data_IF_928380099666
#
_entry.id   IF_928380099666
#
_cell.length_a   1.000
_cell.length_b   1.000
_cell.length_c   1.000
_cell.angle_alpha   90.00
_cell.angle_beta   90.00
_cell.angle_gamma   90.00
#
_symmetry.space_group_name_H-M   'P 1'
#
loop_
_entity.id
_entity.type
_entity.pdbx_description
1 polymer ?
#
# COMPACT_ATOMS: atom_id res chain seq x y z
N UNK A 1 9.15 14.19 -29.67
CA UNK A 1 10.68 13.26 -29.28
C UNK A 1 10.03 11.89 -28.88
N UNK A 2 10.21 10.82 -30.06
CA UNK A 2 10.09 9.75 -30.12
C UNK A 2 10.94 9.23 -28.54
N UNK A 3 10.28 8.34 -27.73
CA UNK A 3 10.87 7.63 -26.66
C UNK A 3 11.14 6.11 -27.38
N UNK A 4 12.57 6.63 -27.78
CA UNK A 4 12.75 5.42 -28.55
C UNK A 4 13.72 4.21 -27.58
N UNK A 5 13.01 3.53 -27.19
CA UNK A 5 13.51 1.79 -26.23
C UNK A 5 14.16 1.43 -27.46
N UNK A 6 15.21 1.04 -27.53
CA UNK A 6 15.93 0.07 -28.57
C UNK A 6 15.70 -1.11 -27.91
N UNK A 7 15.24 -1.92 -28.21
CA UNK A 7 15.48 -3.31 -27.85
C UNK A 7 16.02 -4.38 -28.22
N UNK A 8 17.09 -5.10 -27.71
CA UNK A 8 17.72 -6.12 -28.78
C UNK A 8 18.07 -7.40 -27.63
N UNK A 9 17.34 -8.28 -28.25
CA UNK A 9 18.01 -9.88 -27.68
C UNK A 9 19.46 -10.49 -28.11
N UNK A 10 20.38 -10.21 -27.39
CA UNK A 10 21.53 -10.96 -27.80
C UNK A 10 21.75 -12.33 -26.65
N UNK A 11 22.83 -12.94 -27.13
CA UNK A 11 23.38 -14.52 -26.23
C UNK A 11 24.16 -13.71 -25.20
N UNK A 12 23.81 -14.37 -23.88
CA UNK A 12 24.97 -13.51 -22.69
C UNK A 12 26.28 -13.99 -22.86
N UNK A 13 26.53 -15.07 -23.54
CA UNK A 13 28.14 -14.73 -24.12
C UNK A 13 28.43 -13.99 -24.71
N UNK A 14 27.47 -13.35 -25.51
CA UNK A 14 28.03 -12.31 -26.67
C UNK A 14 28.17 -10.99 -26.37
N UNK A 15 27.38 -10.60 -25.32
CA UNK A 15 27.44 -9.54 -24.00
C UNK A 15 28.37 -9.48 -22.94
N UNK A 16 29.25 -10.47 -22.68
CA UNK A 16 30.38 -10.78 -21.59
C UNK A 16 31.17 -10.23 -22.42
N UNK A 17 31.64 -10.84 -23.88
CA UNK A 17 32.48 -10.18 -24.61
C UNK A 17 32.49 -8.89 -24.81
N UNK A 18 31.49 -8.31 -25.11
CA UNK A 18 31.31 -6.69 -25.74
C UNK A 18 31.80 -6.17 -24.74
N UNK A 19 31.38 -6.49 -23.10
CA UNK A 19 31.39 -5.40 -21.78
C UNK A 19 32.79 -5.89 -21.51
N UNK A 20 33.65 -7.46 -21.86
CA UNK A 20 35.45 -6.97 -21.83
C UNK A 20 35.62 -5.99 -22.23
N UNK A 21 35.50 -6.07 -24.00
CA UNK A 21 35.97 -5.06 -24.45
C UNK A 21 35.64 -3.77 -24.36
N UNK A 22 34.87 -3.21 -23.53
CA UNK A 22 34.82 -1.39 -23.50
C UNK A 22 35.83 -1.46 -22.40
N UNK A 23 36.74 -0.95 -22.85
CA UNK A 23 38.34 -0.53 -21.44
C UNK A 23 37.79 0.23 -20.66
N UNK A 24 36.47 2.03 -21.40
CA UNK A 24 36.18 2.99 -20.97
C UNK A 24 35.56 3.26 -20.08
N UNK A 25 34.83 1.80 -19.67
CA UNK A 25 33.63 2.08 -18.24
C UNK A 25 33.79 0.62 -17.48
N UNK A 26 34.81 0.45 -16.80
CA UNK A 26 35.18 -0.71 -15.72
C UNK A 26 33.95 -1.22 -14.64
N UNK A 27 32.96 -0.19 -14.50
CA UNK A 27 31.24 -0.59 -13.59
C UNK A 27 30.70 -1.53 -14.53
N UNK A 28 31.01 -1.72 -15.98
CA UNK A 28 29.82 -2.51 -16.56
C UNK A 28 30.48 -3.82 -16.31
N UNK A 29 31.22 -4.40 -15.73
CA UNK A 29 31.63 -5.60 -14.90
C UNK A 29 30.63 -6.14 -14.32
N UNK A 30 30.35 -5.54 -13.30
CA UNK A 30 29.59 -5.51 -12.31
C UNK A 30 28.13 -6.11 -12.86
N UNK A 31 26.98 -6.09 -13.85
CA UNK A 31 26.92 -6.16 -14.57
C UNK A 31 26.83 -7.80 -15.35
N UNK A 32 27.69 -8.60 -15.83
CA UNK A 32 27.92 -9.65 -15.65
C UNK A 32 27.19 -10.83 -14.94
N UNK A 33 27.48 -10.32 -13.20
CA UNK A 33 26.31 -11.33 -12.61
C UNK A 33 24.99 -11.25 -12.84
N UNK A 34 24.73 -10.70 -13.55
CA UNK A 34 22.48 -10.68 -13.93
C UNK A 34 22.13 -11.31 -15.16
N UNK A 35 23.85 -11.75 -15.83
CA UNK A 35 23.30 -12.15 -16.94
C UNK A 35 23.45 -13.62 -17.52
N UNK A 36 22.35 -13.96 -16.60
CA UNK A 36 21.93 -15.34 -16.78
C UNK A 36 20.77 -15.75 -17.13
N UNK A 37 20.21 -17.02 -17.47
CA UNK A 37 18.77 -17.03 -18.16
C UNK A 37 18.63 -16.08 -19.50
N UNK A 38 17.21 -16.38 -19.47
CA UNK A 38 16.98 -15.43 -20.99
C UNK A 38 16.87 -14.40 -20.44
N UNK A 39 17.69 -13.20 -21.96
CA UNK A 39 17.81 -11.70 -21.56
C UNK A 39 17.59 -11.03 -22.52
N UNK A 40 16.78 -9.53 -22.34
CA UNK A 40 16.47 -9.00 -23.21
C UNK A 40 17.64 -7.66 -23.13
N UNK A 41 18.36 -6.85 -23.90
CA UNK A 41 18.73 -5.98 -23.49
C UNK A 41 17.74 -4.60 -23.48
N UNK A 42 17.62 -3.23 -23.13
CA UNK A 42 17.30 -2.21 -23.43
C UNK A 42 18.17 -0.94 -23.65
N UNK A 43 18.44 -0.41 -24.76
CA UNK A 43 19.02 1.09 -24.28
C UNK A 43 18.49 2.00 -25.02
N UNK A 44 18.56 2.99 -24.23
CA UNK A 44 17.72 4.74 -23.78
C UNK A 44 18.37 5.46 -23.23
N UNK A 45 18.13 6.63 -23.57
CA UNK A 45 18.65 8.09 -23.20
C UNK A 45 17.96 8.24 -21.96
N UNK A 46 17.02 7.59 -21.81
CA UNK A 46 15.70 7.79 -20.25
C UNK A 46 16.44 7.24 -19.15
N UNK A 47 16.42 7.94 -18.31
CA UNK A 47 16.08 7.60 -16.63
C UNK A 47 16.14 5.99 -16.45
N UNK A 48 16.90 5.61 -15.77
CA UNK A 48 16.53 4.06 -15.87
C UNK A 48 15.36 3.56 -14.52
N UNK A 49 14.90 4.39 -13.86
CA UNK A 49 13.35 4.66 -13.12
C UNK A 49 12.49 4.83 -13.44
N UNK A 50 12.41 5.75 -14.46
CA UNK A 50 11.51 5.77 -15.36
C UNK A 50 11.03 4.56 -16.27
N UNK A 51 12.09 4.45 -16.57
CA UNK A 51 12.12 3.22 -17.70
C UNK A 51 11.08 2.09 -16.90
N UNK A 52 11.99 1.66 -15.57
CA UNK A 52 11.10 0.57 -14.84
C UNK A 52 9.65 0.91 -14.53
N UNK A 53 9.22 2.12 -14.42
CA UNK A 53 7.91 2.56 -13.97
C UNK A 53 7.23 2.50 -15.29
N UNK A 54 7.42 2.69 -16.39
CA UNK A 54 7.18 2.29 -17.94
C UNK A 54 6.80 0.81 -18.68
N UNK A 55 7.66 0.01 -17.71
CA UNK A 55 7.67 -1.28 -17.74
C UNK A 55 7.08 -1.77 -17.29
N UNK A 56 6.96 -1.62 -15.72
CA UNK A 56 5.35 -2.15 -14.87
C UNK A 56 4.46 -1.33 -15.31
N UNK A 57 3.91 -0.46 -15.95
CA UNK A 57 2.78 0.24 -16.35
C UNK A 57 2.31 -0.55 -17.89
N UNK A 58 3.34 -1.45 -18.82
CA UNK A 58 3.19 -2.47 -19.46
C UNK A 58 2.80 -3.96 -19.41
N UNK A 59 2.92 -4.04 -17.71
CA UNK A 59 2.69 -5.56 -17.50
C UNK A 59 1.09 -5.54 -17.93
N UNK A 60 1.10 -6.37 -18.50
CA UNK A 60 -0.83 -7.16 -18.97
C UNK A 60 -0.83 -8.90 -18.31
N UNK A 61 -2.08 -8.30 -17.45
CA UNK A 61 -2.34 -9.47 -16.59
C UNK A 61 -2.89 -10.86 -17.90
N UNK A 62 -2.95 -11.56 -18.03
CA UNK A 62 -3.11 -12.88 -18.71
C UNK A 62 -3.83 -13.72 -17.61
N UNK A 63 -4.93 -14.84 -18.45
CA UNK A 63 -5.35 -15.79 -17.75
C UNK A 63 -4.28 -16.77 -17.76
N UNK A 64 -4.13 -17.43 -16.26
CA UNK A 64 -3.18 -18.29 -16.21
C UNK A 64 -3.33 -19.72 -16.87
N UNK A 65 -2.28 -20.31 -17.62
CA UNK A 65 -2.65 -21.84 -18.23
C UNK A 65 -1.30 -22.63 -17.10
N UNK A 66 -2.19 -24.07 -17.72
CA UNK A 66 -1.59 -25.09 -17.11
C UNK A 66 -0.08 -24.90 -16.49
N UNK A 67 0.04 -25.36 -15.31
CA UNK A 67 1.72 -24.88 -14.72
C UNK A 67 2.69 -23.44 -14.83
N UNK A 68 1.68 -22.69 -14.55
CA UNK A 68 1.85 -21.36 -14.53
C UNK A 68 2.38 -20.76 -13.07
N UNK A 69 3.09 -20.13 -12.49
CA UNK A 69 3.01 -19.54 -11.04
C UNK A 69 2.31 -18.39 -10.77
N UNK A 70 1.50 -18.66 -9.79
CA UNK A 70 0.65 -17.74 -9.45
C UNK A 70 1.73 -16.59 -9.08
N UNK A 71 1.33 -15.20 -9.52
CA UNK A 71 2.17 -13.77 -9.75
C UNK A 71 1.88 -13.44 -8.21
N UNK A 72 0.27 -13.20 -8.16
CA UNK A 72 0.09 -13.00 -6.80
C UNK A 72 -1.48 -13.88 -6.29
N UNK A 73 -1.86 -13.54 -5.27
CA UNK A 73 -2.78 -14.25 -4.48
C UNK A 73 -4.29 -14.15 -5.34
N UNK A 74 -4.63 -15.32 -5.88
CA UNK A 74 -5.84 -15.44 -6.58
C UNK A 74 -6.40 -15.46 -5.73
N UNK A 75 -7.58 -14.90 -6.11
CA UNK A 75 -9.37 -14.43 -5.04
C UNK A 75 -10.48 -14.60 -6.15
N UNK A 76 -11.40 -15.36 -5.97
CA UNK A 76 -12.46 -15.45 -6.95
C UNK A 76 -13.35 -14.71 -5.84
N UNK A 77 -14.26 -13.57 -6.44
CA UNK A 77 -15.27 -13.05 -5.72
C UNK A 77 -16.28 -13.73 -5.79
N UNK A 78 -17.14 -13.21 -4.65
CA UNK A 78 -18.33 -13.75 -4.86
C UNK A 78 -19.50 -13.12 -5.82
N UNK A 79 -20.14 -14.11 -6.92
CA UNK A 79 -21.50 -13.59 -7.71
C UNK A 79 -21.54 -14.56 -8.56
N UNK A 80 -22.26 -13.94 -9.79
CA UNK A 80 -22.77 -14.24 -10.92
C UNK A 80 -21.93 -15.23 -11.58
N UNK A 81 -21.53 -16.08 -11.72
CA UNK A 81 -20.46 -16.36 -13.25
C UNK A 81 -21.33 -16.84 -14.65
N UNK A 82 -22.35 -16.40 -14.32
CA UNK A 82 -23.23 -16.62 -15.99
C UNK A 82 -23.08 -18.04 -16.42
N UNK A 83 -22.73 -19.03 -16.10
CA UNK A 83 -22.84 -20.12 -16.40
C UNK A 83 -23.84 -21.25 -16.61
N UNK A 84 -24.39 -22.17 -17.40
CA UNK A 84 -25.44 -22.94 -17.15
C UNK A 84 -25.38 -23.80 -16.30
N UNK A 85 -26.43 -24.07 -15.49
CA UNK A 85 -26.43 -25.35 -14.59
C UNK A 85 -25.73 -26.84 -15.13
N UNK A 86 -24.77 -26.94 -14.79
CA UNK A 86 -24.20 -28.24 -15.29
C UNK A 86 -22.72 -29.08 -15.25
N UNK A 87 -21.93 -29.69 -15.61
CA UNK A 87 -20.70 -30.21 -15.26
C UNK A 87 -19.95 -29.33 -15.00
N UNK A 88 -20.12 -27.92 -14.64
CA UNK A 88 -19.08 -26.74 -14.46
C UNK A 88 -19.43 -26.54 -12.40
N UNK A 89 -20.37 -27.31 -12.24
CA UNK A 89 -20.31 -27.24 -10.63
C UNK A 89 -19.59 -28.31 -9.98
N UNK A 90 -19.39 -29.62 -11.01
CA UNK A 90 -18.75 -29.98 -10.50
C UNK A 90 -16.76 -29.83 -10.88
N UNK A 91 -16.82 -28.93 -11.68
CA UNK A 91 -15.40 -28.40 -12.05
C UNK A 91 -15.15 -27.19 -10.98
N UNK A 92 -16.00 -26.23 -10.10
CA UNK A 92 -15.73 -25.40 -9.66
C UNK A 92 -15.76 -26.04 -8.24
N UNK A 93 -16.48 -27.00 -7.73
CA UNK A 93 -16.42 -27.72 -6.30
C UNK A 93 -14.95 -28.39 -5.86
N UNK A 94 -14.61 -28.93 -7.17
CA UNK A 94 -13.67 -29.82 -7.52
C UNK A 94 -12.06 -28.78 -7.29
N UNK A 95 -11.99 -27.48 -7.77
CA UNK A 95 -11.33 -26.18 -6.91
C UNK A 95 -11.31 -25.62 -5.93
N UNK A 96 -12.54 -26.00 -5.02
CA UNK A 96 -12.74 -25.78 -3.81
C UNK A 96 -13.80 -23.98 -3.66
N UNK A 97 -14.38 -24.18 -4.61
CA UNK A 97 -15.10 -22.85 -4.89
C UNK A 97 -16.55 -23.43 -4.12
N UNK A 98 -16.98 -23.16 -3.53
CA UNK A 98 -18.38 -22.73 -3.10
C UNK A 98 -19.10 -22.75 -3.99
N UNK A 99 -20.37 -23.39 -4.43
CA UNK A 99 -21.21 -22.89 -5.55
C UNK A 99 -22.72 -23.19 -5.03
N UNK A 100 -24.03 -21.88 -5.72
CA UNK A 100 -25.31 -22.70 -5.33
C UNK A 100 -25.77 -22.17 -6.92
N UNK A 101 -26.89 -22.47 -6.89
CA UNK A 101 -27.67 -22.46 -8.10
C UNK A 101 -28.47 -21.31 -7.83
N UNK A 102 -28.35 -20.00 -8.52
CA UNK A 102 -30.10 -18.99 -8.25
C UNK A 102 -30.10 -18.48 -9.95
N UNK A 103 -31.74 -18.51 -10.03
CA UNK A 103 -32.25 -18.08 -11.47
C UNK A 103 -31.42 -18.79 -12.27
N UNK A 104 -31.40 -19.90 -12.49
CA UNK A 104 -31.03 -20.45 -13.69
C UNK A 104 -29.28 -20.66 -14.03
N UNK A 105 -28.51 -19.65 -13.69
CA UNK A 105 -27.13 -19.72 -13.05
C UNK A 105 -26.39 -20.08 -11.87
N UNK A 106 -25.10 -20.31 -12.30
CA UNK A 106 -24.16 -21.07 -11.09
C UNK A 106 -23.76 -19.75 -10.27
N UNK A 107 -23.89 -19.75 -9.30
CA UNK A 107 -23.42 -18.31 -8.31
C UNK A 107 -22.32 -18.80 -7.60
N UNK A 108 -21.38 -18.13 -7.10
CA UNK A 108 -20.12 -18.58 -6.04
C UNK A 108 -20.81 -17.88 -4.74
N UNK A 109 -20.80 -18.57 -3.71
CA UNK A 109 -21.55 -17.78 -2.38
C UNK A 109 -20.40 -17.16 -1.54
N UNK A 110 -19.31 -17.00 -1.64
CA UNK A 110 -18.18 -16.32 -0.73
C UNK A 110 -16.74 -16.59 -1.58
N UNK A 111 -16.02 -15.23 -1.28
CA UNK A 111 -14.65 -14.98 -1.97
C UNK A 111 -13.69 -16.21 -1.34
N UNK A 112 -13.01 -16.49 -2.60
CA UNK A 112 -12.38 -17.85 -1.56
C UNK A 112 -11.08 -17.77 -2.65
N UNK A 113 -10.00 -17.65 -1.88
CA UNK A 113 -8.87 -17.62 -1.93
C UNK A 113 -8.59 -19.10 -2.18
N UNK A 114 -8.08 -19.18 -4.42
CA UNK A 114 -8.14 -20.44 -4.82
C UNK A 114 -6.54 -20.83 -5.01
N UNK A 115 -5.76 -19.86 -4.61
CA UNK A 115 -4.05 -19.78 -5.08
C UNK A 115 -3.07 -19.00 -4.11
N UNK A 116 -2.08 -19.19 -3.54
CA UNK A 116 -1.40 -18.32 -3.10
C UNK A 116 -0.52 -17.60 -4.31
N UNK A 117 0.60 -16.86 -4.08
CA UNK A 117 1.34 -15.90 -4.65
C UNK A 117 2.41 -17.23 -4.37
N UNK A 118 3.13 -17.28 -5.51
CA UNK A 118 3.93 -18.48 -5.82
C UNK A 118 3.93 -20.23 -5.74
N UNK A 119 2.29 -20.25 -6.10
CA UNK A 119 1.40 -21.61 -6.01
C UNK A 119 1.70 -21.95 -7.41
N UNK A 120 1.87 -23.49 -7.60
CA UNK A 120 1.59 -23.79 -9.16
C UNK A 120 0.31 -23.70 -9.57
N UNK A 121 -0.62 -23.27 -10.15
CA UNK A 121 -1.55 -23.24 -10.92
C UNK A 121 -2.10 -24.86 -11.27
N UNK A 122 -2.68 -25.41 -11.36
CA UNK A 122 -3.61 -27.06 -11.48
C UNK A 122 -3.64 -26.83 -13.21
N UNK A 123 -3.99 -27.72 -13.66
CA UNK A 123 -4.98 -27.54 -15.23
C UNK A 123 -6.42 -27.78 -15.19
N UNK A 124 -7.40 -28.30 -13.35
CA UNK A 124 -8.36 -27.80 -13.38
C UNK A 124 -8.87 -26.27 -12.52
N UNK A 125 -7.70 -25.76 -11.90
CA UNK A 125 -7.55 -24.74 -11.50
C UNK A 125 -7.52 -23.54 -12.75
N UNK A 126 -6.80 -23.48 -13.79
CA UNK A 126 -6.83 -22.98 -15.13
C UNK A 126 -7.40 -22.55 -16.07
N UNK A 127 -8.33 -24.00 -16.22
CA UNK A 127 -9.68 -23.94 -16.90
C UNK A 127 -10.62 -22.93 -16.45
N UNK A 128 -10.36 -23.27 -15.25
CA UNK A 128 -11.98 -22.81 -14.41
C UNK A 128 -12.03 -21.24 -14.25
N UNK A 129 -10.07 -20.92 -13.81
CA UNK A 129 -10.41 -19.20 -14.39
C UNK A 129 -10.20 -18.84 -15.21
N UNK A 130 -9.98 -19.74 -16.82
CA UNK A 130 -10.34 -18.82 -18.10
C UNK A 130 -11.58 -18.91 -18.16
N UNK A 131 -12.76 -19.93 -17.70
CA UNK A 131 -13.83 -19.65 -17.88
C UNK A 131 -14.73 -18.37 -17.00
N UNK A 132 -14.19 -18.29 -16.06
CA UNK A 132 -14.28 -17.05 -15.52
C UNK A 132 -14.35 -15.65 -15.82
N UNK A 133 -13.07 -15.78 -16.23
CA UNK A 133 -12.21 -14.59 -17.39
C UNK A 133 -11.11 -14.29 -16.25
N UNK A 134 -10.94 -14.57 -15.19
CA UNK A 134 -10.30 -14.35 -13.92
C UNK A 134 -8.92 -13.82 -15.07
N UNK A 135 -8.20 -13.11 -14.38
CA UNK A 135 -6.97 -13.00 -15.28
C UNK A 135 -5.76 -13.16 -13.47
N UNK A 136 -5.29 -14.39 -13.49
CA UNK A 136 -4.33 -14.66 -12.19
C UNK A 136 -2.73 -14.79 -12.92
N UNK A 137 -2.36 -14.12 -13.71
CA UNK A 137 -0.76 -14.51 -14.23
C UNK A 137 -0.57 -13.01 -14.61
N UNK A 138 0.52 -12.49 -14.36
CA UNK A 138 0.99 -10.98 -15.03
C UNK A 138 2.40 -11.66 -15.90
N UNK A 139 2.15 -11.13 -17.25
CA UNK A 139 3.28 -10.92 -18.36
C UNK A 139 3.61 -10.17 -18.43
N UNK A 140 5.06 -9.82 -18.20
CA UNK A 140 5.53 -8.30 -18.67
C UNK A 140 7.43 -8.35 -18.27
N UNK A 141 7.75 -7.67 -18.68
CA UNK A 141 9.32 -7.53 -18.36
C UNK A 141 10.06 -6.92 -17.45
N UNK A 142 10.18 -7.72 -16.48
CA UNK A 142 11.29 -7.70 -15.45
C UNK A 142 12.33 -7.06 -15.50
N UNK A 143 13.02 -5.84 -15.13
CA UNK A 143 14.25 -5.07 -15.19
C UNK A 143 15.25 -5.77 -13.99
N UNK A 144 16.28 -6.46 -14.30
CA UNK A 144 16.89 -7.04 -13.68
C UNK A 144 18.21 -6.33 -13.24
N UNK A 145 18.54 -5.53 -13.51
CA UNK A 145 19.61 -4.46 -13.66
C UNK A 145 19.51 -3.19 -14.68
N UNK A 146 20.19 -2.18 -13.76
CA UNK A 146 20.25 -1.03 -15.21
C UNK A 146 21.37 -0.41 -14.92
N UNK A 147 21.91 0.35 -16.07
CA UNK A 147 23.39 0.97 -16.01
C UNK A 147 23.46 2.31 -16.38
N UNK A 148 23.59 3.45 -15.60
CA UNK A 148 23.07 4.63 -15.31
C UNK A 148 24.69 5.36 -15.01
N UNK A 149 25.72 5.98 -15.68
CA UNK A 149 26.85 6.87 -15.79
C UNK A 149 27.51 6.39 -14.80
N UNK A 150 28.14 4.95 -14.79
CA UNK A 150 28.97 4.22 -14.26
C UNK A 150 28.23 3.70 -13.18
N UNK A 151 27.41 3.66 -12.52
CA UNK A 151 25.80 3.22 -11.40
C UNK A 151 25.62 1.94 -11.80
N UNK A 152 25.71 0.56 -11.40
CA UNK A 152 24.62 -0.41 -11.49
C UNK A 152 24.02 -0.73 -10.87
N UNK A 153 22.50 -0.21 -11.03
CA UNK A 153 21.11 -0.38 -10.09
C UNK A 153 20.71 -2.01 -10.25
N UNK A 154 20.24 -2.26 -9.09
CA UNK A 154 19.75 -3.75 -8.74
C UNK A 154 18.29 -3.39 -9.16
N UNK A 155 17.36 -4.49 -10.09
CA UNK A 155 16.24 -4.32 -10.21
C UNK A 155 14.99 -4.22 -9.16
N UNK A 156 15.44 -4.38 -7.71
CA UNK A 156 14.99 -4.52 -6.22
C UNK A 156 15.17 -2.52 -6.10
N UNK A 157 16.18 -2.26 -6.24
CA UNK A 157 16.49 -0.66 -6.32
C UNK A 157 15.89 0.28 -7.07
N UNK A 158 15.34 -0.75 -8.27
CA UNK A 158 14.50 0.55 -9.44
C UNK A 158 13.03 0.66 -9.34
N UNK A 159 12.18 -0.64 -8.76
CA UNK A 159 10.93 -0.98 -8.00
C UNK A 159 11.01 0.18 -6.68
N UNK A 160 10.74 1.62 -7.19
CA UNK A 160 10.41 2.90 -5.82
C UNK A 160 8.99 3.05 -5.85
N UNK A 161 8.13 2.41 -4.85
CA UNK A 161 6.80 3.24 -4.62
C UNK A 161 7.10 4.83 -4.03
N UNK A 162 6.65 5.36 -5.09
CA UNK A 162 6.40 7.32 -5.04
C UNK A 162 5.65 7.17 -3.44
N UNK A 163 4.78 6.59 -3.76
CA UNK A 163 3.80 6.95 -2.65
C UNK A 163 4.14 6.29 -1.07
N UNK A 164 4.91 5.78 -0.79
CA UNK A 164 5.64 5.29 0.36
C UNK A 164 6.60 6.24 0.57
N UNK A 165 7.38 6.42 -0.07
CA UNK A 165 8.31 7.74 0.02
C UNK A 165 7.59 8.84 0.34
N UNK A 166 6.51 9.45 -0.63
CA UNK A 166 5.70 10.76 -0.20
C UNK A 166 5.61 10.82 1.51
N UNK A 167 4.92 9.28 1.82
CA UNK A 167 3.89 9.06 3.05
C UNK A 167 5.12 9.15 4.39
N UNK A 168 6.34 8.65 3.99
CA UNK A 168 7.42 8.84 4.62
C UNK A 168 8.62 9.98 5.24
N UNK A 169 8.14 10.90 3.80
CA UNK A 169 8.77 12.36 4.15
C UNK A 169 7.49 13.22 4.99
N UNK A 170 6.11 12.84 4.78
CA UNK A 170 5.07 13.98 5.50
C UNK A 170 4.85 13.15 6.92
N UNK A 171 5.04 12.06 7.34
CA UNK A 171 5.70 11.27 8.73
C UNK A 171 6.86 12.50 9.07
N UNK A 172 8.06 12.76 8.53
CA UNK A 172 9.29 12.79 9.06
C UNK A 172 8.73 14.31 9.50
N UNK A 173 8.09 14.95 8.37
CA UNK A 173 7.95 16.72 8.89
C UNK A 173 6.95 16.84 10.10
N UNK A 174 5.54 15.67 10.35
CA UNK A 174 5.21 15.74 11.28
C UNK A 174 5.99 15.29 12.51
N UNK A 175 6.26 14.47 12.32
CA UNK A 175 7.78 14.30 13.84
C UNK A 175 8.74 15.22 14.11
N UNK A 176 9.04 15.89 12.86
CA UNK A 176 9.85 17.06 13.56
C UNK A 176 9.21 17.97 14.02
N UNK A 177 7.82 18.32 13.41
CA UNK A 177 7.26 19.31 13.76
C UNK A 177 6.30 19.30 14.90
N UNK A 178 5.74 17.66 15.36
CA UNK A 178 5.45 17.93 16.69
C UNK A 178 6.83 17.69 18.06
N UNK A 179 7.86 17.65 17.74
CA UNK A 179 9.11 17.68 18.62
C UNK A 179 9.23 19.33 18.56
N UNK A 180 9.36 20.17 17.32
CA UNK A 180 9.35 21.44 17.81
C UNK A 180 8.63 22.00 18.37
N UNK A 181 7.23 21.75 18.65
CA UNK A 181 5.96 22.37 19.37
C UNK A 181 6.43 21.72 21.36
N UNK A 182 6.59 20.09 21.49
CA UNK A 182 6.83 20.05 22.60
C UNK A 182 8.43 20.40 23.06
N UNK A 183 9.40 20.80 22.60
CA UNK A 183 10.53 21.57 23.47
C UNK A 183 9.99 22.75 23.23
N UNK A 184 9.30 23.47 22.57
CA UNK A 184 8.66 24.91 22.50
C UNK A 184 9.69 25.84 21.62
N UNK A 185 10.44 25.30 20.83
CA UNK A 185 11.17 25.60 19.86
C UNK A 185 11.00 26.32 18.84
N UNK A 186 10.67 27.75 18.72
CA UNK A 186 9.97 28.46 17.84
C UNK A 186 10.33 28.81 16.47
N UNK A 187 9.71 28.29 15.66
CA UNK A 187 10.32 28.98 14.07
C UNK A 187 8.98 29.35 13.42
N UNK A 188 8.94 30.05 12.26
CA UNK A 188 7.92 30.58 11.36
C UNK A 188 6.74 30.04 11.54
N UNK A 189 6.82 28.76 11.07
CA UNK A 189 5.62 27.97 10.75
C UNK A 189 5.04 27.38 12.07
N UNK A 190 5.40 27.04 13.47
CA UNK A 190 4.95 26.81 14.37
C UNK A 190 4.78 27.78 15.26
N UNK A 191 4.48 29.24 15.61
CA UNK A 191 5.05 30.07 16.65
C UNK A 191 3.59 30.49 16.64
N UNK A 192 2.63 30.31 15.55
CA UNK A 192 1.12 30.86 15.83
C UNK A 192 0.31 29.63 16.43
N UNK A 193 0.96 28.68 16.64
CA UNK A 193 0.18 26.97 17.01
C UNK A 193 0.73 27.24 18.07
N UNK A 194 2.15 27.98 18.75
CA UNK A 194 2.72 27.60 19.86
C UNK A 194 2.04 28.68 21.49
N UNK A 195 1.59 30.21 20.34
CA UNK A 195 1.03 30.93 20.69
C UNK A 195 -0.68 30.64 21.89
N UNK A 196 -1.18 29.20 20.35
CA UNK A 196 -2.46 29.20 20.96
C UNK A 196 -2.54 28.40 22.47
N UNK A 197 -1.42 27.13 21.71
CA UNK A 197 -1.45 26.16 23.30
C UNK A 197 -0.70 26.88 24.56
N UNK A 198 -0.06 27.41 24.80
CA UNK A 198 0.27 28.53 25.68
C UNK A 198 -0.96 29.58 25.88
N UNK A 199 -1.39 29.79 25.00
CA UNK A 199 -3.18 30.65 25.48
C UNK A 199 -3.69 29.73 25.96
N UNK A 200 -4.28 28.38 25.66
CA UNK A 200 -4.96 27.08 26.25
C UNK A 200 -4.53 26.54 27.48
N UNK A 201 -3.74 26.76 27.49
CA UNK A 201 -2.85 25.90 28.49
C UNK A 201 -3.06 27.06 29.95
N UNK A 202 -2.70 28.26 29.62
CA UNK A 202 -2.57 29.41 30.60
C UNK A 202 -4.41 29.34 31.33
N UNK A 203 -5.22 29.69 30.28
CA UNK A 203 -6.90 29.49 30.23
C UNK A 203 -7.42 28.27 31.31
N UNK A 204 -6.93 26.97 30.84
CA UNK A 204 -6.79 25.58 31.36
C UNK A 204 -6.95 26.00 32.98
N UNK A 205 -5.25 26.21 33.26
CA UNK A 205 -4.86 26.43 34.47
C UNK A 205 -5.73 27.33 35.71
N UNK A 206 -5.64 28.72 34.94
CA UNK A 206 -6.79 29.38 35.16
C UNK A 206 -8.59 29.30 35.98
N UNK A 207 -8.71 28.03 35.08
CA UNK A 207 -10.26 27.82 35.16
C UNK A 207 -10.18 27.05 36.02
N UNK A 208 -8.73 25.91 36.23
CA UNK A 208 -8.92 24.94 37.54
C UNK A 208 -8.59 25.54 38.49
N UNK A 209 -8.14 26.50 38.69
CA UNK A 209 -7.85 27.68 39.77
C UNK A 209 -8.57 27.96 40.46
N UNK A 210 -9.49 28.14 39.92
CA UNK A 210 -10.82 29.72 40.19
C UNK A 210 -10.43 30.71 40.22
N UNK A 211 -9.05 30.83 39.37
CA UNK A 211 -8.14 32.46 39.26
C UNK A 211 -9.48 33.43 38.41
N UNK A 212 -10.30 34.77 38.76
CA UNK A 212 -11.19 35.14 38.20
C UNK A 212 -10.51 36.17 37.24
N UNK A 213 -9.94 36.15 35.91
CA UNK A 213 -10.08 37.15 34.78
C UNK A 213 -11.03 37.34 34.30
N UNK A 214 -11.12 38.40 33.07
CA UNK A 214 -11.83 39.33 32.56
C UNK A 214 -12.44 38.28 31.86
N UNK A 215 -11.70 37.47 30.82
CA UNK A 215 -11.66 36.61 30.06
C UNK A 215 -12.71 35.01 30.34
N UNK A 216 -12.16 34.92 31.46
CA UNK A 216 -13.08 33.23 32.04
C UNK A 216 -13.78 33.21 33.20
N UNK A 217 -14.00 34.79 33.53
CA UNK A 217 -15.11 34.74 34.84
C UNK A 217 -16.86 34.23 34.17
N UNK A 218 -17.19 34.53 33.15
CA UNK A 218 -18.52 33.84 32.73
C UNK A 218 -18.64 32.23 32.83
N UNK A 219 -17.57 31.28 32.34
CA UNK A 219 -17.22 30.40 32.31
C UNK A 219 -17.30 29.73 33.58
N UNK A 220 -16.06 30.37 34.59
CA UNK A 220 -16.26 30.14 36.09
C UNK A 220 -17.60 30.03 36.96
N UNK A 221 -18.35 30.74 36.25
CA UNK A 221 -19.73 30.79 37.02
C UNK A 221 -20.85 29.73 36.23
N UNK A 222 -20.62 30.06 34.94
CA UNK A 222 -21.28 28.50 34.33
C UNK A 222 -20.83 27.45 34.98
N UNK A 223 -19.17 27.03 35.20
CA UNK A 223 -18.72 25.69 35.93
C UNK A 223 -19.60 26.00 37.37
N UNK A 224 -19.58 26.33 38.29
CA UNK A 224 -20.15 26.79 39.43
C UNK A 224 -21.67 26.25 39.72
N UNK A 225 -22.20 26.67 38.81
CA UNK A 225 -23.77 26.78 38.34
C UNK A 225 -24.14 25.25 38.07
N UNK A 226 -23.14 24.72 36.88
CA UNK A 226 -23.34 23.42 37.16
C UNK A 226 -23.55 22.20 37.92
N UNK A 227 -21.85 22.50 38.51
CA UNK A 227 -21.52 21.80 39.72
C UNK A 227 -22.63 21.82 40.50
N UNK A 228 -22.96 23.17 41.29
CA UNK A 228 -24.27 23.18 41.89
C UNK A 228 -25.84 22.06 41.59
N UNK A 229 -25.98 22.62 40.29
CA UNK A 229 -26.91 21.42 39.94
C UNK A 229 -26.56 20.16 40.31
N UNK A 230 -25.72 19.30 39.92
CA UNK A 230 -24.82 17.90 40.26
C UNK A 230 -25.24 17.82 41.58
N UNK A 231 -24.92 18.49 42.10
CA UNK A 231 -24.85 18.55 43.57
C UNK A 231 -26.27 18.70 44.02
N UNK A 232 -27.12 19.44 43.59
CA UNK A 232 -28.60 19.28 43.43
C UNK A 232 -29.43 18.25 43.19
N UNK A 233 -29.12 17.80 41.85
CA UNK A 233 -29.43 16.15 41.61
C UNK A 233 -29.36 14.74 42.38
N UNK A 234 -27.90 15.28 43.30
CA UNK A 234 -27.70 14.26 43.97
C UNK A 234 -27.89 14.11 45.32
N UNK A 235 -28.49 15.23 46.34
CA UNK A 235 -28.79 15.02 47.60
C UNK A 235 -29.85 14.13 47.76
N UNK A 236 -30.80 13.94 46.82
CA UNK A 236 -32.02 13.35 47.11
C UNK A 236 -32.14 11.88 47.26
N UNK A 237 -30.76 11.35 46.35
CA UNK A 237 -30.40 10.04 46.72
C UNK A 237 -29.87 9.59 47.35
N UNK A 238 -29.12 10.49 48.13
CA UNK A 238 -28.50 9.54 49.64
C UNK A 238 -29.52 10.34 50.69
N UNK A 239 -30.47 10.54 50.58
CA UNK A 239 -31.43 11.23 51.65
C UNK A 239 -32.03 9.29 51.92
N UNK A 240 -32.22 9.18 50.86
CA UNK A 240 -33.15 7.41 50.59
C UNK A 240 -32.18 6.41 50.73
N UNK A 241 -30.82 6.88 51.42
CA UNK A 241 -29.75 5.85 51.92
C UNK A 241 -29.75 5.59 53.62
N UNK A 242 -30.19 6.83 54.21
CA UNK A 242 -29.91 7.16 55.10
C UNK A 242 -31.32 6.87 56.42
N UNK A 243 -32.33 6.08 55.52
CA UNK A 243 -33.72 6.04 56.45
C UNK A 243 -33.72 4.24 56.64
N UNK A 244 -32.70 3.55 56.64
CA UNK A 244 -33.06 2.22 56.68
C UNK A 244 -32.18 1.20 57.38
N UNK A 245 -31.78 2.03 58.95
CA UNK A 245 -31.03 1.69 59.90
C UNK A 245 -31.94 1.79 61.29
#
# INVERSE_FOLDING_TARGET
MATEVYMRVIKNTLMKRAIENIKEKPELKKLEKYLTGPNVFLFTSMNPFRLAMNLEKGKVRMIAKAGDTASFDIVVPAGNTGQPPGPIISQLNAVGLPTRIEAGSVWITKDTLVARKGETISEKLASVLSKLGIKAVEAGLILKAAYDDGLVIEGEQLSINIDEIKKQFENAHREAFKLSLGIAYTTRENIRTLLQIAHQEAYALSLGTAIPTKENIKDLIRKAHMEMLSLSMRIPNLEGGFKQT
#
